data_IF_484785628919
#
_entry.id   IF_484785628919
#
_cell.length_a   1.000
_cell.length_b   1.000
_cell.length_c   1.000
_cell.angle_alpha   90.00
_cell.angle_beta   90.00
_cell.angle_gamma   90.00
#
_symmetry.space_group_name_H-M   'P 1'
#
loop_
_entity.id
_entity.type
_entity.pdbx_description
1 polymer ?
#
# COMPACT_ATOMS: atom_id res chain seq x y z
N UNK A 1 41.27 -0.54 -12.27
CA UNK A 1 41.38 1.00 -12.56
C UNK A 1 40.08 1.12 -12.99
N UNK A 2 39.09 1.44 -12.76
CA UNK A 2 37.37 2.19 -13.27
C UNK A 2 36.66 1.26 -13.56
N UNK A 3 35.91 0.98 -12.66
CA UNK A 3 34.46 0.31 -12.90
C UNK A 3 33.26 0.72 -11.89
N UNK A 4 33.48 1.67 -11.41
CA UNK A 4 33.14 2.13 -10.17
C UNK A 4 31.71 3.27 -10.53
N UNK A 5 31.85 3.78 -11.83
CA UNK A 5 31.43 4.84 -11.44
C UNK A 5 29.82 4.60 -12.52
N UNK A 6 29.43 3.90 -12.93
CA UNK A 6 28.00 3.82 -13.82
C UNK A 6 26.91 3.58 -12.92
N UNK A 7 26.63 2.80 -12.27
CA UNK A 7 26.15 1.74 -11.26
C UNK A 7 25.22 3.37 -10.41
N UNK A 8 25.72 4.05 -10.15
CA UNK A 8 25.67 4.81 -9.49
C UNK A 8 24.31 6.07 -9.59
N UNK A 9 24.30 6.45 -11.01
CA UNK A 9 23.82 7.47 -12.00
C UNK A 9 22.18 6.43 -12.36
N UNK A 10 22.19 5.42 -12.72
CA UNK A 10 20.90 4.43 -13.06
C UNK A 10 19.97 4.84 -11.52
N UNK A 11 20.18 4.55 -10.62
CA UNK A 11 19.23 4.68 -9.33
C UNK A 11 18.60 6.27 -9.49
N UNK A 12 19.84 7.19 -9.21
CA UNK A 12 19.42 8.65 -9.04
C UNK A 12 18.19 9.58 -10.45
N UNK A 13 18.23 8.48 -11.21
CA UNK A 13 17.28 9.01 -12.32
C UNK A 13 15.76 8.58 -11.89
N UNK A 14 15.69 7.68 -11.18
CA UNK A 14 13.87 7.09 -10.96
C UNK A 14 13.42 8.01 -9.88
N UNK A 15 14.42 8.79 -9.29
CA UNK A 15 13.77 9.34 -7.48
C UNK A 15 13.73 10.94 -8.01
N UNK A 16 14.12 11.37 -9.22
CA UNK A 16 14.09 12.83 -9.38
C UNK A 16 12.97 13.10 -10.72
N UNK A 17 12.28 12.40 -11.41
CA UNK A 17 11.07 12.57 -12.14
C UNK A 17 9.57 12.97 -11.00
N UNK A 18 9.59 12.61 -9.88
CA UNK A 18 8.62 13.38 -9.28
C UNK A 18 8.54 14.29 -8.71
N UNK A 19 9.53 15.73 -8.97
CA UNK A 19 9.67 16.67 -8.18
C UNK A 19 9.70 18.02 -9.09
N UNK A 20 9.49 18.07 -10.42
CA UNK A 20 9.19 18.97 -11.27
C UNK A 20 8.34 18.74 -11.92
N UNK A 21 6.89 19.67 -11.54
CA UNK A 21 5.73 20.27 -12.18
C UNK A 21 4.79 21.05 -11.34
N UNK A 22 5.02 21.84 -10.91
CA UNK A 22 4.79 23.32 -10.05
C UNK A 22 5.16 24.44 -10.69
N UNK A 23 4.57 24.79 -11.64
CA UNK A 23 4.79 26.26 -12.25
C UNK A 23 3.73 26.75 -13.18
N UNK A 24 2.53 27.10 -12.75
CA UNK A 24 1.60 27.41 -13.66
C UNK A 24 0.40 28.66 -13.00
N UNK A 25 0.65 30.17 -13.87
CA UNK A 25 -0.06 31.06 -13.05
C UNK A 25 -1.93 30.44 -13.44
N UNK A 26 -2.47 30.66 -12.01
CA UNK A 26 -3.93 31.17 -12.33
C UNK A 26 -4.79 32.43 -11.79
N UNK A 27 -5.40 33.04 -12.90
CA UNK A 27 -5.75 34.16 -12.43
C UNK A 27 -6.78 34.21 -12.39
N UNK A 28 -8.26 35.12 -11.38
CA UNK A 28 -9.28 34.44 -10.52
C UNK A 28 -10.53 34.64 -11.26
N UNK A 29 -11.55 34.20 -11.15
CA UNK A 29 -13.04 34.92 -11.23
C UNK A 29 -13.95 34.21 -10.28
N UNK A 30 -14.44 35.28 -9.50
CA UNK A 30 -15.71 34.67 -8.35
C UNK A 30 -17.30 34.28 -8.79
N UNK A 31 -17.36 33.62 -8.34
CA UNK A 31 -19.41 34.15 -8.00
C UNK A 31 -20.24 33.02 -7.21
N UNK A 32 -20.91 33.78 -5.98
CA UNK A 32 -21.49 32.96 -5.19
C UNK A 32 -22.51 32.28 -5.22
N UNK A 33 -23.20 31.13 -4.75
CA UNK A 33 -24.65 31.42 -4.08
C UNK A 33 -24.44 30.62 -3.01
N UNK A 34 -25.44 31.25 -2.09
CA UNK A 34 -26.13 30.75 -0.26
C UNK A 34 -26.84 30.00 -0.53
N UNK A 35 -26.88 29.39 0.78
CA UNK A 35 -27.85 28.40 0.96
C UNK A 35 -28.83 27.01 1.17
N UNK A 36 -28.94 26.37 1.98
CA UNK A 36 -29.74 26.54 3.22
C UNK A 36 -29.56 25.21 4.45
N UNK A 37 -29.29 25.35 5.69
CA UNK A 37 -29.85 24.17 6.51
C UNK A 37 -31.15 23.47 6.50
N UNK A 38 -31.28 22.10 6.41
CA UNK A 38 -32.24 21.52 7.44
C UNK A 38 -31.71 20.28 7.89
N UNK A 39 -31.74 20.54 9.53
CA UNK A 39 -32.08 19.85 10.72
C UNK A 39 -32.77 18.37 11.12
N UNK A 40 -32.72 17.41 10.76
CA UNK A 40 -33.60 16.01 11.31
C UNK A 40 -33.41 15.48 11.80
N UNK A 41 -33.47 15.21 13.17
CA UNK A 41 -33.14 13.88 14.02
C UNK A 41 -33.75 13.08 13.92
N UNK A 42 -33.17 12.07 14.05
CA UNK A 42 -33.81 10.56 14.64
C UNK A 42 -33.32 9.74 15.69
N UNK A 43 -34.04 9.11 16.88
CA UNK A 43 -34.72 8.71 17.69
C UNK A 43 -33.53 7.29 17.59
N UNK A 44 -32.84 6.46 18.20
CA UNK A 44 -32.44 5.22 18.67
C UNK A 44 -33.33 4.32 19.41
N UNK A 45 -33.88 3.50 19.10
CA UNK A 45 -34.33 2.03 19.95
C UNK A 45 -33.56 0.95 19.39
N UNK A 46 -33.66 0.58 20.77
CA UNK A 46 -32.58 -0.80 21.31
C UNK A 46 -33.23 -2.28 20.81
N UNK A 47 -32.13 -2.74 20.26
CA UNK A 47 -32.63 -3.92 19.77
C UNK A 47 -32.21 -5.37 20.89
N UNK A 48 -32.82 -6.30 21.33
CA UNK A 48 -32.49 -6.89 22.50
C UNK A 48 -32.07 -8.12 21.30
N UNK A 49 -30.69 -8.59 22.17
CA UNK A 49 -29.98 -10.01 21.87
C UNK A 49 -30.77 -11.35 22.81
N UNK A 50 -30.80 -12.40 21.66
CA UNK A 50 -31.24 -13.79 21.83
C UNK A 50 -30.16 -14.41 21.12
N UNK A 51 -29.41 -15.28 22.48
CA UNK A 51 -28.50 -16.06 21.97
C UNK A 51 -29.20 -17.70 22.07
N UNK A 52 -29.06 -18.31 20.77
CA UNK A 52 -29.27 -20.09 21.05
C UNK A 52 -27.90 -21.04 20.79
N UNK A 53 -27.25 -21.36 21.96
CA UNK A 53 -25.94 -21.80 21.78
C UNK A 53 -26.98 -23.91 21.38
N UNK A 54 -26.01 -23.70 20.36
CA UNK A 54 -25.74 -25.12 19.69
C UNK A 54 -24.46 -26.33 19.69
N UNK A 55 -23.87 -26.66 20.65
CA UNK A 55 -22.78 -27.79 20.94
C UNK A 55 -22.87 -28.74 20.02
N UNK A 56 -22.04 -28.55 18.87
CA UNK A 56 -21.07 -29.49 18.20
C UNK A 56 -20.25 -29.71 18.22
N UNK A 57 -19.49 -31.09 18.30
CA UNK A 57 -18.36 -32.16 18.56
C UNK A 57 -17.12 -31.64 18.61
N UNK A 58 -16.14 -31.92 19.03
CA UNK A 58 -15.08 -31.41 18.89
C UNK A 58 -14.15 -32.55 17.86
N UNK A 59 -13.59 -32.21 16.57
CA UNK A 59 -12.48 -33.09 16.24
C UNK A 59 -11.08 -32.73 17.04
N UNK A 60 -10.12 -33.37 16.66
CA UNK A 60 -8.55 -32.77 17.10
C UNK A 60 -8.42 -31.57 16.13
N UNK A 61 -8.24 -30.49 16.59
CA UNK A 61 -7.88 -29.42 15.86
C UNK A 61 -6.29 -29.62 15.84
N UNK A 62 -6.13 -29.69 14.48
CA UNK A 62 -4.95 -28.75 13.68
C UNK A 62 -4.73 -28.00 13.95
N UNK A 63 -4.17 -27.29 14.88
CA UNK A 63 -4.07 -25.84 15.16
C UNK A 63 -3.20 -25.38 13.89
N UNK A 64 -3.71 -24.99 12.85
CA UNK A 64 -3.12 -24.52 11.73
C UNK A 64 -2.32 -22.86 12.45
N UNK A 65 -1.40 -22.56 12.15
CA UNK A 65 -0.34 -21.43 12.44
C UNK A 65 -1.27 -20.03 11.61
N UNK A 66 -1.34 -19.23 12.61
CA UNK A 66 -2.46 -18.02 11.89
C UNK A 66 -1.07 -17.44 11.12
N UNK A 67 -1.93 -17.24 9.83
CA UNK A 67 -2.15 -16.72 8.41
C UNK A 67 -1.27 -15.28 8.65
N UNK A 68 -0.19 -14.97 7.75
CA UNK A 68 0.68 -14.01 7.32
C UNK A 68 -0.62 -13.04 6.33
N UNK A 69 -0.41 -12.12 6.72
CA UNK A 69 -1.07 -11.27 5.49
C UNK A 69 -0.36 -9.75 5.16
N UNK A 70 0.06 -9.35 4.29
CA UNK A 70 0.30 -7.96 3.92
C UNK A 70 -0.46 -6.85 4.41
N UNK A 71 -0.16 -6.02 5.02
CA UNK A 71 -1.23 -4.69 5.71
C UNK A 71 -0.92 -3.92 4.80
N UNK A 72 -0.30 -3.92 3.61
CA UNK A 72 0.46 -2.69 2.56
C UNK A 72 0.43 -3.19 1.20
N UNK A 73 0.30 -3.29 -0.27
CA UNK A 73 0.06 -3.35 -1.59
C UNK A 73 1.78 -2.80 -1.82
N UNK A 74 2.42 -3.75 -2.45
CA UNK A 74 3.26 -3.46 -3.00
C UNK A 74 3.96 -2.11 -3.85
N UNK A 75 3.06 -2.43 -4.81
CA UNK A 75 3.23 -0.71 -5.61
C UNK A 75 3.17 0.62 -5.08
N UNK A 76 2.85 0.94 -3.87
CA UNK A 76 3.53 2.20 -3.54
C UNK A 76 2.60 3.44 -3.45
N UNK A 77 1.31 3.35 -4.49
CA UNK A 77 0.25 3.70 -4.84
C UNK A 77 -0.70 4.14 -3.47
N UNK A 78 -0.53 3.53 -2.63
CA UNK A 78 -1.31 3.47 -1.50
C UNK A 78 -0.74 3.27 -0.08
N UNK A 79 -1.01 4.47 0.41
CA UNK A 79 -0.50 5.01 2.07
C UNK A 79 -1.65 4.36 2.80
N UNK A 80 -1.96 3.14 2.96
CA UNK A 80 -3.41 3.29 4.38
C UNK A 80 -3.35 1.78 5.28
N UNK A 81 -4.56 1.25 5.60
CA UNK A 81 -4.55 0.40 6.39
C UNK A 81 -5.79 -0.01 5.68
N UNK A 82 -6.43 -1.22 5.80
CA UNK A 82 -7.87 -1.62 5.26
C UNK A 82 -7.90 -2.26 6.71
N UNK A 83 -9.11 -1.72 7.29
CA UNK A 83 -9.83 -2.95 8.15
C UNK A 83 -11.33 -3.30 7.77
N UNK A 84 -12.12 -4.18 8.33
CA UNK A 84 -13.55 -4.75 8.04
C UNK A 84 -14.64 -3.68 7.57
N UNK A 85 -14.54 -2.90 8.19
CA UNK A 85 -15.44 -1.76 8.11
C UNK A 85 -14.72 -0.45 7.30
N UNK A 86 -13.67 -0.32 7.27
CA UNK A 86 -13.07 0.66 6.19
C UNK A 86 -11.99 0.90 6.28
N UNK A 87 -11.35 2.04 5.19
CA UNK A 87 -9.97 2.26 4.93
C UNK A 87 -9.84 3.49 5.86
N UNK A 88 -8.29 3.36 6.23
CA UNK A 88 -7.37 4.41 6.86
C UNK A 88 -6.25 4.60 6.39
N UNK A 89 -6.35 6.16 5.66
CA UNK A 89 -5.17 6.84 5.43
C UNK A 89 -5.01 8.03 5.82
N UNK A 90 -3.45 8.42 5.04
CA UNK A 90 -2.95 10.14 5.59
C UNK A 90 -3.40 10.99 4.33
N UNK A 91 -3.91 11.99 5.06
CA UNK A 91 -4.09 13.56 4.33
C UNK A 91 -2.93 14.04 4.65
N UNK A 92 -2.00 14.46 3.49
CA UNK A 92 -1.43 15.63 3.82
C UNK A 92 -2.38 17.13 4.30
N UNK A 93 -1.53 17.65 5.30
CA UNK A 93 -2.31 19.12 5.25
C UNK A 93 -1.48 20.32 4.94
N UNK A 94 -0.42 19.95 3.96
CA UNK A 94 0.49 21.28 3.88
C UNK A 94 0.81 22.08 5.20
N UNK A 95 0.56 21.92 6.01
CA UNK A 95 0.57 22.74 7.25
C UNK A 95 2.73 22.96 7.86
N UNK A 96 2.67 23.84 8.26
CA UNK A 96 4.25 24.37 8.49
C UNK A 96 4.93 23.23 9.26
N UNK A 97 4.27 22.61 10.48
CA UNK A 97 4.89 21.83 11.75
C UNK A 97 4.78 20.51 11.11
N UNK A 98 4.62 20.01 9.50
CA UNK A 98 4.49 18.67 8.65
C UNK A 98 3.40 17.90 9.26
N UNK A 99 2.34 18.53 10.37
CA UNK A 99 1.53 17.21 10.67
C UNK A 99 0.64 17.12 9.34
N UNK A 100 -0.35 15.99 9.59
CA UNK A 100 -1.56 15.47 8.53
C UNK A 100 -2.06 15.11 9.61
N UNK A 101 -3.50 14.40 8.87
CA UNK A 101 -4.36 14.05 9.58
C UNK A 101 -4.97 12.55 8.77
N UNK A 102 -4.91 11.63 9.96
CA UNK A 102 -5.42 10.22 9.45
C UNK A 102 -7.16 10.38 9.44
N UNK A 103 -7.53 9.74 8.09
CA UNK A 103 -9.03 10.07 7.46
C UNK A 103 -9.18 8.79 7.31
N UNK A 104 -10.31 8.35 7.59
CA UNK A 104 -11.35 6.85 7.34
C UNK A 104 -12.36 7.01 6.12
N UNK A 105 -12.31 5.99 4.91
CA UNK A 105 -13.23 5.51 4.64
C UNK A 105 -13.83 4.66 4.91
N UNK A 106 -15.39 5.06 5.77
CA UNK A 106 -16.10 4.30 6.17
C UNK A 106 -17.16 3.17 4.58
N UNK A 107 -17.05 1.93 4.49
CA UNK A 107 -17.71 1.35 4.00
C UNK A 107 -18.91 1.04 3.55
N UNK A 108 -19.67 1.42 4.58
CA UNK A 108 -21.32 1.08 4.83
C UNK A 108 -21.90 2.43 4.28
N UNK A 109 -21.34 3.39 4.58
CA UNK A 109 -22.16 5.03 4.17
C UNK A 109 -21.53 5.55 3.23
N UNK A 110 -20.46 5.32 2.39
CA UNK A 110 -19.53 5.59 1.35
C UNK A 110 -18.93 7.26 1.95
N UNK A 111 -18.54 7.68 2.90
CA UNK A 111 -17.91 8.80 3.69
C UNK A 111 -16.55 8.29 4.05
N UNK A 112 -15.65 9.72 3.76
CA UNK A 112 -14.74 10.06 4.08
C UNK A 112 -14.79 10.93 5.21
N UNK A 113 -14.06 10.49 6.47
CA UNK A 113 -14.18 11.72 7.78
C UNK A 113 -12.86 11.41 8.13
N UNK A 114 -12.82 12.82 8.91
CA UNK A 114 -11.43 12.56 9.91
C UNK A 114 -11.48 11.88 10.93
N UNK A 115 -10.88 10.71 11.35
CA UNK A 115 -10.68 9.85 12.35
C UNK A 115 -10.87 10.32 13.44
N UNK A 116 -11.81 11.40 13.93
CA UNK A 116 -12.05 12.09 15.15
C UNK A 116 -13.23 12.67 15.28
N UNK A 117 -13.82 11.90 16.37
CA UNK A 117 -15.44 11.71 16.52
C UNK A 117 -15.52 13.29 17.82
N UNK A 118 -14.68 13.92 18.05
CA UNK A 118 -15.11 15.29 18.79
C UNK A 118 -15.89 16.64 17.46
N UNK A 119 -17.40 16.70 18.24
CA UNK A 119 -17.83 17.57 17.55
C UNK A 119 -17.29 19.38 17.66
N UNK A 120 -17.71 19.95 16.48
CA UNK A 120 -16.85 21.17 16.30
C UNK A 120 -15.06 21.33 16.36
N UNK A 121 -14.37 19.76 16.08
CA UNK A 121 -13.19 19.82 16.30
C UNK A 121 -12.09 20.05 14.68
N UNK A 122 -11.78 21.32 14.91
CA UNK A 122 -10.72 21.89 13.56
C UNK A 122 -9.86 20.88 12.93
N UNK A 123 -9.59 20.19 13.58
CA UNK A 123 -8.76 18.64 13.30
C UNK A 123 -7.02 19.44 13.02
N UNK A 124 -6.76 20.32 13.97
CA UNK A 124 -5.23 20.93 13.57
C UNK A 124 -4.32 20.99 14.48
N UNK A 125 -4.84 20.14 15.44
CA UNK A 125 -3.69 20.42 16.82
C UNK A 125 -3.73 19.02 17.32
N UNK A 126 -3.21 18.54 18.80
CA UNK A 126 -2.65 17.18 19.60
C UNK A 126 -4.25 17.20 19.63
N UNK A 127 -5.29 17.76 20.17
CA UNK A 127 -6.35 17.07 20.95
C UNK A 127 -7.12 16.39 19.87
N UNK A 128 -6.49 16.68 18.86
CA UNK A 128 -7.60 15.50 18.02
C UNK A 128 -7.55 14.26 17.56
N UNK A 129 -8.15 13.34 17.65
CA UNK A 129 -7.42 12.08 17.11
C UNK A 129 -7.13 11.98 15.81
N UNK A 130 -7.19 12.44 15.23
CA UNK A 130 -6.79 12.63 13.69
C UNK A 130 -5.44 13.02 13.48
N UNK A 131 -5.02 14.25 14.26
CA UNK A 131 -3.93 14.38 14.19
C UNK A 131 -2.56 14.27 13.92
N UNK A 132 -1.38 14.04 13.31
CA UNK A 132 -0.96 13.40 13.83
C UNK A 132 0.96 14.20 13.28
N UNK A 133 1.98 14.10 13.67
CA UNK A 133 3.01 14.91 13.44
C UNK A 133 3.92 13.92 13.19
N UNK A 134 4.35 13.46 12.02
CA UNK A 134 5.04 12.06 11.48
C UNK A 134 6.63 12.54 11.87
N UNK A 135 7.56 11.34 11.75
CA UNK A 135 9.01 11.85 11.38
C UNK A 135 9.16 12.11 9.70
N UNK A 136 10.30 12.03 9.32
CA UNK A 136 10.66 12.79 8.02
C UNK A 136 10.30 12.06 6.91
N UNK A 137 10.09 10.90 7.11
CA UNK A 137 9.59 9.69 6.08
C UNK A 137 8.04 9.29 6.21
N UNK A 138 7.20 10.17 6.95
CA UNK A 138 5.89 10.06 6.99
C UNK A 138 5.44 9.00 7.81
N UNK A 139 4.21 8.98 7.89
CA UNK A 139 3.48 7.95 8.54
C UNK A 139 2.76 6.96 7.85
N UNK A 140 2.08 5.36 8.30
CA UNK A 140 1.63 4.83 7.28
C UNK A 140 0.78 4.04 8.56
N UNK A 141 -0.71 4.43 8.75
CA UNK A 141 -1.60 3.78 9.45
C UNK A 141 -1.98 2.49 8.88
N UNK A 142 -2.27 1.14 9.69
CA UNK A 142 -2.20 -0.17 9.60
C UNK A 142 -3.01 -0.63 10.12
N UNK A 143 -4.12 -1.62 10.21
CA UNK A 143 -5.18 -2.34 11.13
C UNK A 143 -4.54 -3.48 11.20
N UNK A 144 -4.27 -3.95 12.33
CA UNK A 144 -4.20 -5.72 12.98
C UNK A 144 -5.00 -5.59 13.97
N UNK A 145 -5.63 -6.64 13.83
CA UNK A 145 -6.85 -7.32 15.19
C UNK A 145 -7.83 -5.93 15.32
N UNK A 146 -7.98 -5.93 16.15
CA UNK A 146 -8.85 -5.14 16.20
C UNK A 146 -7.92 -2.88 16.67
N UNK A 147 -7.14 -2.83 16.40
CA UNK A 147 -5.77 -1.98 16.82
C UNK A 147 -5.55 -1.19 15.57
N UNK A 148 -5.68 0.30 15.69
CA UNK A 148 -4.82 0.49 14.45
C UNK A 148 -3.34 0.91 15.01
N UNK A 149 -2.15 0.66 13.86
CA UNK A 149 -1.26 0.56 14.52
C UNK A 149 -0.15 2.20 13.26
N UNK A 150 0.53 2.87 13.79
CA UNK A 150 0.89 4.22 12.99
C UNK A 150 2.53 3.61 12.87
N UNK A 151 2.82 3.28 11.85
CA UNK A 151 4.04 3.23 11.73
C UNK A 151 4.63 5.01 11.24
N UNK A 152 5.54 5.10 11.85
CA UNK A 152 5.92 6.37 11.83
C UNK A 152 7.29 6.78 11.49
N UNK A 153 7.77 6.40 9.89
CA UNK A 153 9.19 6.43 9.70
C UNK A 153 10.38 7.60 9.65
N UNK A 154 11.49 7.21 9.93
CA UNK A 154 12.42 8.38 9.41
C UNK A 154 12.93 8.02 8.19
N UNK A 155 13.17 9.09 7.15
CA UNK A 155 14.07 8.64 6.06
C UNK A 155 15.10 8.66 6.05
N UNK A 156 15.72 7.95 5.26
CA UNK A 156 17.54 7.74 5.42
C UNK A 156 18.12 9.01 4.32
N UNK A 157 17.21 9.94 3.88
CA UNK A 157 17.46 11.05 2.65
C UNK A 157 17.75 11.99 3.65
N UNK A 158 17.07 12.30 4.70
CA UNK A 158 16.64 13.82 5.40
C UNK A 158 17.66 14.19 6.47
N UNK A 159 18.38 14.40 6.11
CA UNK A 159 19.31 14.86 7.66
C UNK A 159 18.78 16.29 8.08
N UNK A 160 17.57 16.29 9.34
CA UNK A 160 17.33 17.08 10.02
C UNK A 160 17.55 17.12 11.77
N UNK A 161 18.28 18.00 12.24
CA UNK A 161 18.72 18.33 13.68
C UNK A 161 17.16 17.80 14.35
N UNK A 162 16.19 18.25 14.12
CA UNK A 162 14.82 17.87 14.50
C UNK A 162 14.18 16.65 14.07
N UNK A 163 14.32 15.80 13.33
CA UNK A 163 14.29 14.81 12.52
C UNK A 163 13.92 13.28 13.67
N UNK A 164 12.85 13.45 14.16
CA UNK A 164 12.56 12.29 14.69
C UNK A 164 12.74 10.54 14.11
N UNK A 165 13.36 10.07 15.43
CA UNK A 165 13.15 8.83 15.32
C UNK A 165 12.21 8.03 14.69
N UNK A 166 12.14 6.52 13.62
CA UNK A 166 11.18 5.70 13.66
C UNK A 166 10.44 5.60 14.61
N UNK A 167 9.05 5.16 14.59
CA UNK A 167 7.95 4.80 15.83
C UNK A 167 7.28 4.04 15.21
N UNK A 168 6.73 3.30 16.35
CA UNK A 168 5.43 2.45 16.24
C UNK A 168 4.21 2.69 17.55
N UNK A 169 3.33 3.32 17.30
CA UNK A 169 2.62 3.18 17.93
C UNK A 169 1.30 2.42 18.02
N UNK A 170 0.86 2.12 18.85
CA UNK A 170 -1.27 1.67 18.95
C UNK A 170 -2.14 2.48 19.18
N UNK A 171 -3.29 2.60 18.84
CA UNK A 171 -4.76 3.22 18.87
C UNK A 171 -5.44 2.30 18.91
N UNK A 172 -6.57 2.74 19.48
CA UNK A 172 -7.92 2.65 18.74
C UNK A 172 -8.46 2.77 17.83
N UNK A 173 -9.05 1.77 17.05
CA UNK A 173 -9.69 2.09 15.45
C UNK A 173 -10.34 3.63 15.78
N UNK A 174 -10.71 4.01 16.50
CA UNK A 174 -11.16 5.89 16.72
C UNK A 174 -10.16 6.83 16.72
N UNK A 175 -9.35 5.82 16.47
CA UNK A 175 -8.00 7.18 17.25
C UNK A 175 -7.64 7.22 18.13
N UNK A 176 -8.30 7.16 19.26
CA UNK A 176 -8.28 7.23 20.58
C UNK A 176 -7.16 6.74 20.80
N UNK A 177 -6.87 6.55 22.71
CA UNK A 177 -5.79 5.83 23.30
C UNK A 177 -4.91 5.50 22.80
N UNK A 178 -4.20 6.52 22.10
CA UNK A 178 -2.58 6.11 21.43
C UNK A 178 -1.39 5.76 22.71
N UNK A 179 -0.63 5.40 22.25
CA UNK A 179 0.46 4.63 23.20
C UNK A 179 1.79 4.40 21.59
N UNK A 180 3.01 4.71 22.00
CA UNK A 180 3.73 4.43 21.72
C UNK A 180 4.72 2.80 22.03
N UNK A 181 4.58 2.12 21.25
CA UNK A 181 4.88 0.57 21.35
C UNK A 181 6.20 0.47 21.14
N UNK A 182 6.41 1.09 20.51
CA UNK A 182 8.41 0.85 20.13
C UNK A 182 8.63 1.98 19.71
N UNK A 183 10.32 2.47 20.14
CA UNK A 183 11.14 3.73 19.44
C UNK A 183 12.61 3.20 18.86
N UNK A 184 12.66 3.08 17.52
CA UNK A 184 13.55 3.02 17.22
C UNK A 184 15.25 3.89 17.06
N UNK A 185 16.00 3.27 16.80
CA UNK A 185 17.26 4.54 17.40
C UNK A 185 17.67 4.99 16.11
N UNK A 186 17.97 6.56 15.95
CA UNK A 186 18.16 7.66 15.10
C UNK A 186 18.93 7.01 13.69
N UNK A 187 19.78 5.77 13.94
CA UNK A 187 20.45 5.09 12.29
C UNK A 187 19.66 3.87 12.37
N UNK A 188 18.45 3.83 12.75
CA UNK A 188 17.65 2.48 12.39
C UNK A 188 16.63 3.46 12.00
N UNK A 189 15.96 2.27 10.15
CA UNK A 189 14.74 2.75 9.64
C UNK A 189 14.20 1.52 8.71
N UNK A 190 12.74 1.46 9.11
CA UNK A 190 11.71 0.26 8.99
C UNK A 190 11.80 0.71 7.37
N UNK A 191 11.08 -0.90 7.16
CA UNK A 191 11.05 -0.93 5.11
C UNK A 191 9.97 -1.35 4.86
N UNK A 192 9.32 -1.16 3.40
CA UNK A 192 8.30 -1.91 3.77
C UNK A 192 8.31 -2.90 2.54
N UNK A 193 7.54 -3.96 2.36
CA UNK A 193 6.14 -4.00 2.95
C UNK A 193 5.95 -4.04 4.49
N UNK A 194 4.99 -4.27 5.24
CA UNK A 194 4.85 -4.88 6.40
C UNK A 194 4.02 -6.10 6.57
N UNK A 195 3.87 -7.01 7.20
CA UNK A 195 3.25 -8.02 7.24
C UNK A 195 2.79 -8.55 9.21
N UNK A 196 1.62 -8.77 9.20
CA UNK A 196 1.02 -9.41 9.59
C UNK A 196 0.17 -10.64 10.26
N UNK A 197 0.29 -11.42 11.52
CA UNK A 197 -0.74 -12.80 11.47
C UNK A 197 -1.74 -12.17 12.88
N UNK A 198 -1.87 -10.65 12.64
CA UNK A 198 -3.21 -10.53 13.79
C UNK A 198 -2.57 -9.98 14.95
N UNK A 199 -1.66 -10.49 15.45
CA UNK A 199 -1.03 -10.40 17.05
C UNK A 199 0.76 -9.74 16.73
N UNK A 200 1.31 -9.89 15.61
CA UNK A 200 2.79 -9.59 15.64
C UNK A 200 2.17 -8.51 14.24
N UNK A 201 3.77 -7.22 14.38
CA UNK A 201 4.03 -7.07 13.13
C UNK A 201 5.30 -7.59 12.64
N UNK A 202 5.55 -7.94 11.49
CA UNK A 202 6.73 -8.63 10.71
C UNK A 202 7.84 -7.37 9.87
N UNK A 203 8.62 -7.05 9.71
CA UNK A 203 8.88 -6.01 8.90
C UNK A 203 10.79 -6.37 8.81
N UNK A 204 11.07 -5.65 8.21
CA UNK A 204 12.50 -5.25 7.96
C UNK A 204 13.00 -4.50 8.41
N UNK A 205 14.10 -4.35 9.54
CA UNK A 205 15.01 -3.30 9.98
C UNK A 205 16.35 -3.05 9.59
N UNK A 206 16.26 -1.88 8.81
CA UNK A 206 18.21 -1.65 8.27
C UNK A 206 18.83 -0.77 9.50
N UNK A 207 20.12 -1.16 9.89
CA UNK A 207 20.67 -0.26 10.80
C UNK A 207 21.93 0.14 10.04
N UNK A 208 22.02 1.42 9.97
CA UNK A 208 23.64 2.29 9.80
C UNK A 208 24.50 2.09 11.17
N UNK A 209 25.36 1.18 10.23
CA UNK A 209 26.44 0.80 11.44
C UNK A 209 27.77 2.37 11.03
N UNK A 210 27.98 2.17 10.08
CA UNK A 210 28.71 3.24 9.53
C UNK A 210 28.49 3.76 8.18
N UNK A 211 29.18 5.28 7.76
CA UNK A 211 28.79 5.58 6.36
C UNK A 211 28.19 4.89 5.33
N UNK A 212 29.20 3.71 5.05
CA UNK A 212 29.51 2.61 3.96
C UNK A 212 28.76 1.39 4.33
N UNK A 213 27.99 0.73 5.32
CA UNK A 213 28.04 -0.35 6.16
C UNK A 213 26.36 -0.50 6.75
N UNK A 214 25.61 -1.28 6.09
CA UNK A 214 24.54 -1.05 6.37
C UNK A 214 24.03 -2.75 7.23
N UNK A 215 23.17 -3.01 7.96
CA UNK A 215 22.63 -4.21 8.57
C UNK A 215 21.27 -4.30 8.50
N UNK A 216 20.68 -5.15 7.76
CA UNK A 216 19.30 -5.65 7.44
C UNK A 216 19.27 -6.90 8.38
N UNK A 217 17.95 -6.88 9.67
CA UNK A 217 16.87 -7.89 9.99
C UNK A 217 15.70 -8.20 9.84
N UNK A 218 15.06 -9.03 9.64
CA UNK A 218 13.67 -9.69 9.90
C UNK A 218 13.41 -9.31 11.51
N UNK A 219 12.18 -8.73 11.61
CA UNK A 219 12.30 -8.52 13.21
C UNK A 219 10.19 -8.51 13.34
N UNK A 220 10.06 -9.02 14.41
CA UNK A 220 8.45 -9.16 14.54
C UNK A 220 8.21 -8.23 16.15
N UNK A 221 7.26 -7.62 16.06
CA UNK A 221 6.98 -6.57 17.14
C UNK A 221 6.12 -6.92 17.69
N UNK A 222 5.16 -7.45 18.78
CA UNK A 222 4.35 -7.56 19.50
C UNK A 222 2.99 -6.41 19.58
N UNK A 223 2.14 -6.85 19.20
CA UNK A 223 1.29 -5.28 18.87
C UNK A 223 0.34 -4.99 20.05
N UNK A 224 0.63 -5.93 21.24
CA UNK A 224 0.15 -5.36 22.37
C UNK A 224 1.53 -5.00 22.93
N UNK A 225 2.62 -5.75 23.37
CA UNK A 225 3.76 -4.92 24.60
C UNK A 225 4.32 -4.41 24.00
N UNK A 226 4.38 -4.31 22.41
CA UNK A 226 5.82 -3.53 22.00
C UNK A 226 7.05 -4.38 22.21
N UNK A 227 7.00 -5.09 22.18
CA UNK A 227 7.96 -6.44 22.46
C UNK A 227 8.67 -6.55 20.99
N UNK A 228 10.35 -6.49 20.89
CA UNK A 228 10.57 -6.70 20.00
C UNK A 228 11.62 -8.00 19.50
N UNK A 229 11.16 -8.79 19.04
CA UNK A 229 12.23 -10.16 18.65
C UNK A 229 12.83 -9.88 17.15
N UNK A 230 14.17 -10.28 17.47
CA UNK A 230 14.81 -10.49 16.34
C UNK A 230 14.41 -11.95 15.47
N UNK A 231 14.26 -12.05 14.48
CA UNK A 231 13.71 -13.34 14.05
C UNK A 231 15.43 -13.77 12.96
N UNK A 232 15.57 -13.24 12.17
CA UNK A 232 16.46 -13.27 10.94
C UNK A 232 17.37 -12.38 10.59
N UNK A 233 19.09 -12.55 10.62
CA UNK A 233 19.25 -11.37 9.82
C UNK A 233 19.15 -12.01 8.31
N UNK A 234 19.59 -10.58 7.72
CA UNK A 234 19.30 -10.74 5.68
C UNK A 234 20.22 -10.24 5.19
N UNK A 235 20.25 -10.38 4.22
CA UNK A 235 21.60 -10.41 3.45
C UNK A 235 21.72 -9.46 2.72
N UNK A 236 22.31 -8.20 3.14
CA UNK A 236 22.05 -6.90 2.32
C UNK A 236 22.53 -7.35 0.69
N UNK A 237 23.77 -8.10 0.81
CA UNK A 237 24.52 -8.48 -0.71
C UNK A 237 23.53 -9.55 -1.90
N UNK A 238 23.48 -10.22 -0.98
CA UNK A 238 22.33 -10.91 -1.84
C UNK A 238 20.62 -10.41 -1.99
N UNK A 239 20.57 -8.56 -1.57
CA UNK A 239 19.74 -7.79 -1.98
C UNK A 239 18.08 -8.18 -1.33
N UNK A 240 17.90 -9.38 -0.03
CA UNK A 240 17.09 -9.92 0.87
C UNK A 240 15.99 -9.03 0.74
N UNK A 241 14.74 -8.48 0.77
CA UNK A 241 13.84 -8.01 0.82
C UNK A 241 12.46 -8.53 0.89
N UNK A 242 11.44 -8.19 1.95
CA UNK A 242 10.37 -8.08 2.54
C UNK A 242 9.52 -8.19 0.58
N UNK A 243 8.66 -9.02 0.16
CA UNK A 243 7.91 -8.83 -0.99
C UNK A 243 6.28 -9.49 -0.55
N UNK A 244 5.77 -9.95 0.66
CA UNK A 244 4.76 -10.61 0.54
C UNK A 244 4.96 -11.45 1.87
N UNK A 245 3.83 -11.92 1.60
CA UNK A 245 3.57 -13.25 2.59
C UNK A 245 2.22 -14.28 1.87
N UNK A 246 2.39 -15.62 2.65
CA UNK A 246 1.42 -16.56 1.79
C UNK A 246 1.40 -17.73 2.85
N UNK A 247 0.66 -17.78 3.30
CA UNK A 247 0.19 -18.78 4.76
C UNK A 247 0.58 -18.43 5.58
N UNK A 248 1.77 -19.19 6.52
CA UNK A 248 2.51 -18.63 7.43
C UNK A 248 3.95 -18.52 7.24
N UNK A 249 4.27 -17.96 5.80
CA UNK A 249 5.31 -18.14 5.23
C UNK A 249 5.27 -16.28 5.14
N UNK A 250 7.03 -16.08 5.12
CA UNK A 250 7.14 -14.58 4.48
C UNK A 250 7.81 -15.11 3.19
N UNK A 251 7.70 -14.15 2.54
CA UNK A 251 7.82 -14.70 0.61
C UNK A 251 8.83 -13.35 0.21
N UNK A 252 10.04 -13.72 0.43
CA UNK A 252 11.74 -12.72 0.17
C UNK A 252 12.22 -13.02 -1.14
N UNK A 253 12.39 -11.54 -1.90
CA UNK A 253 12.97 -11.44 -3.03
C UNK A 253 14.56 -11.67 -2.65
N UNK A 254 15.08 -12.16 -3.61
CA UNK A 254 16.73 -11.98 -3.10
C UNK A 254 17.28 -12.41 -4.68
N UNK A 255 18.98 -11.97 -4.73
CA UNK A 255 19.68 -12.23 -6.02
C UNK A 255 20.25 -14.00 -5.50
N UNK A 256 19.54 -14.77 -6.87
CA UNK A 256 20.38 -15.74 -6.50
C UNK A 256 21.41 -16.07 -6.89
N UNK A 257 21.93 -15.49 -8.13
CA UNK A 257 23.55 -15.33 -8.31
C UNK A 257 23.19 -13.31 -9.09
N UNK A 258 24.57 -13.39 -9.94
CA UNK A 258 24.54 -12.19 -10.77
C UNK A 258 23.30 -11.61 -11.81
N UNK A 259 22.76 -12.91 -12.23
CA UNK A 259 21.87 -12.26 -13.12
C UNK A 259 20.20 -13.32 -12.88
N UNK A 260 20.19 -13.84 -11.87
CA UNK A 260 19.02 -14.14 -11.60
C UNK A 260 18.46 -13.75 -10.00
N UNK A 261 17.49 -13.32 -10.19
CA UNK A 261 16.60 -13.24 -8.92
C UNK A 261 15.36 -14.31 -8.44
N UNK A 262 15.10 -14.48 -7.15
CA UNK A 262 14.46 -15.36 -6.67
C UNK A 262 13.56 -15.02 -5.66
N UNK A 263 11.86 -15.40 -5.81
CA UNK A 263 10.82 -16.00 -5.20
C UNK A 263 11.34 -16.80 -4.05
N UNK A 264 11.87 -16.62 -2.82
CA UNK A 264 11.73 -17.23 -1.68
C UNK A 264 11.67 -17.75 -0.54
N UNK A 265 10.61 -17.91 -0.42
CA UNK A 265 9.82 -19.02 0.78
C UNK A 265 10.04 -18.79 2.18
N UNK A 266 10.72 -18.19 3.14
CA UNK A 266 10.77 -18.53 4.00
C UNK A 266 10.21 -18.54 5.21
N UNK A 267 10.44 -20.17 6.08
CA UNK A 267 9.45 -20.27 7.02
C UNK A 267 10.53 -19.82 8.55
N UNK A 268 9.16 -19.10 9.50
CA UNK A 268 10.06 -18.76 10.38
C UNK A 268 10.63 -19.54 11.65
N UNK A 269 9.89 -20.47 11.45
CA UNK A 269 9.93 -21.77 12.44
C UNK A 269 11.84 -22.50 12.60
N UNK A 270 11.74 -22.89 11.21
CA UNK A 270 12.80 -24.15 10.42
C UNK A 270 13.26 -23.13 9.27
N UNK A 271 14.61 -22.61 9.22
CA UNK A 271 15.69 -22.41 7.81
C UNK A 271 15.55 -23.19 7.17
N UNK A 272 15.71 -24.72 7.39
CA UNK A 272 15.55 -25.70 6.65
C UNK A 272 14.37 -25.77 5.81
N UNK A 273 13.43 -25.41 5.90
CA UNK A 273 12.26 -25.45 5.31
C UNK A 273 12.15 -24.22 3.89
N UNK A 274 13.06 -23.58 4.11
CA UNK A 274 13.20 -22.55 2.94
C UNK A 274 13.31 -22.63 1.34
N UNK A 275 12.30 -22.17 0.51
CA UNK A 275 12.13 -23.08 -0.72
C UNK A 275 12.43 -21.93 -1.64
N UNK A 276 12.87 -22.30 -3.16
CA UNK A 276 12.96 -21.27 -3.95
C UNK A 276 11.90 -21.35 -4.47
N UNK A 277 10.77 -20.49 -4.60
CA UNK A 277 9.41 -20.87 -5.39
C UNK A 277 9.73 -20.31 -6.62
N UNK A 278 9.68 -19.67 -7.33
CA UNK A 278 10.21 -19.22 -8.21
C UNK A 278 11.29 -18.68 -8.74
N UNK A 279 11.99 -18.02 -10.29
CA UNK A 279 13.16 -17.70 -10.48
C UNK A 279 13.29 -16.83 -11.80
N UNK A 280 13.58 -15.58 -11.87
CA UNK A 280 13.22 -14.88 -13.25
C UNK A 280 15.15 -14.00 -13.04
N UNK A 281 15.33 -14.05 -14.40
CA UNK A 281 16.16 -12.71 -15.07
C UNK A 281 16.32 -11.43 -14.41
N UNK A 282 16.96 -10.77 -14.20
CA UNK A 282 17.21 -9.11 -14.03
C UNK A 282 16.80 -8.39 -15.04
N UNK A 283 16.73 -8.77 -16.41
CA UNK A 283 16.14 -8.06 -17.40
C UNK A 283 15.06 -8.18 -18.02
N UNK A 284 14.42 -9.86 -17.53
CA UNK A 284 12.82 -9.83 -17.34
C UNK A 284 11.69 -8.63 -16.81
N UNK A 285 10.44 -9.01 -17.52
CA UNK A 285 9.34 -8.20 -16.74
C UNK A 285 9.09 -8.72 -15.75
N UNK A 286 9.33 -7.89 -14.85
CA UNK A 286 9.33 -8.24 -13.03
C UNK A 286 7.68 -9.12 -12.99
N UNK A 287 8.00 -10.04 -12.02
CA UNK A 287 6.43 -10.62 -11.52
C UNK A 287 6.06 -9.35 -10.80
N UNK A 288 4.77 -9.88 -10.53
CA UNK A 288 3.72 -9.37 -9.37
C UNK A 288 3.56 -10.14 -8.62
N UNK A 289 3.33 -9.80 -7.40
CA UNK A 289 2.61 -11.18 -5.89
C UNK A 289 1.27 -10.18 -5.89
N UNK A 290 -0.11 -11.23 -5.97
CA UNK A 290 -1.43 -10.95 -6.45
C UNK A 290 -1.62 -12.02 -4.95
N UNK A 291 -2.68 -12.19 -4.39
CA UNK A 291 -3.39 -12.64 -3.24
C UNK A 291 -3.31 -14.37 -3.67
N UNK A 292 -1.91 -14.69 -2.79
CA UNK A 292 -1.79 -16.17 -3.14
C UNK A 292 -1.30 -16.58 -4.66
N UNK A 293 -1.40 -15.72 -5.75
CA UNK A 293 -1.06 -16.13 -7.02
C UNK A 293 0.49 -14.98 -7.46
N UNK A 294 0.84 -15.67 -8.49
CA UNK A 294 2.13 -15.07 -9.05
C UNK A 294 1.66 -14.28 -10.55
N UNK A 295 1.85 -13.21 -10.97
CA UNK A 295 1.86 -13.35 -12.47
C UNK A 295 3.26 -13.12 -13.12
N UNK A 296 3.54 -13.60 -14.01
CA UNK A 296 5.16 -13.35 -14.73
C UNK A 296 5.18 -13.92 -16.32
N UNK A 297 6.18 -13.52 -16.87
CA UNK A 297 6.05 -13.75 -18.13
C UNK A 297 6.91 -15.26 -18.55
N UNK A 298 6.25 -16.10 -19.13
CA UNK A 298 6.81 -17.08 -19.71
C UNK A 298 7.74 -17.04 -20.76
N UNK A 299 8.75 -18.18 -20.83
CA UNK A 299 9.70 -18.75 -21.84
C UNK A 299 9.31 -18.45 -23.70
N UNK A 300 7.48 -19.07 -23.28
CA UNK A 300 6.98 -19.14 -24.33
C UNK A 300 6.43 -17.88 -24.87
N UNK A 301 6.85 -16.54 -24.28
CA UNK A 301 6.59 -15.23 -24.38
C UNK A 301 5.02 -14.76 -24.31
N UNK A 302 4.16 -15.67 -23.26
CA UNK A 302 3.19 -14.84 -22.59
C UNK A 302 3.12 -14.88 -21.53
N UNK A 303 1.99 -14.10 -20.70
CA UNK A 303 2.09 -13.85 -19.19
C UNK A 303 1.43 -15.20 -18.99
N UNK A 304 1.85 -15.91 -17.19
CA UNK A 304 1.39 -16.67 -16.68
C UNK A 304 0.52 -16.56 -15.58
N UNK A 305 -0.09 -17.23 -15.07
CA UNK A 305 -0.81 -16.74 -13.84
C UNK A 305 -0.61 -18.51 -12.93
N UNK A 306 0.51 -18.32 -11.86
CA UNK A 306 0.90 -18.98 -10.85
C UNK A 306 0.00 -19.46 -10.14
N UNK A 307 -0.87 -19.85 -9.17
CA UNK A 307 -1.73 -20.42 -7.55
C UNK A 307 -0.32 -20.84 -6.90
N UNK A 308 -0.01 -20.32 -5.95
CA UNK A 308 1.13 -20.63 -4.97
C UNK A 308 0.71 -21.62 -4.57
N UNK A 309 -0.49 -21.98 -3.70
CA UNK A 309 -0.99 -23.20 -2.80
C UNK A 309 -1.00 -24.34 -4.11
N UNK A 310 -1.40 -24.36 -5.13
CA UNK A 310 -1.72 -25.70 -5.93
C UNK A 310 -0.49 -25.86 -6.86
N UNK A 311 0.25 -24.98 -7.33
CA UNK A 311 1.41 -24.87 -7.91
C UNK A 311 1.12 -25.11 -9.56
N UNK A 312 -0.67 -24.57 -9.62
CA UNK A 312 -1.33 -24.81 -11.01
C UNK A 312 -0.69 -23.23 -11.86
N UNK A 313 -0.35 -23.35 -12.81
CA UNK A 313 0.16 -22.72 -13.74
C UNK A 313 -0.55 -22.40 -14.97
N UNK A 314 -1.14 -21.64 -15.64
CA UNK A 314 -1.90 -20.96 -16.34
C UNK A 314 -1.37 -20.01 -17.30
N UNK A 315 -1.16 -20.07 -18.39
CA UNK A 315 -0.39 -19.28 -19.37
C UNK A 315 -1.55 -18.39 -20.08
N UNK A 316 -1.72 -16.86 -20.42
CA UNK A 316 -2.63 -16.60 -20.43
C UNK A 316 -2.49 -15.96 -22.28
N UNK A 317 -2.77 -17.02 -23.12
CA UNK A 317 -2.33 -17.29 -24.68
C UNK A 317 -3.02 -16.44 -25.73
N UNK A 318 -3.63 -15.51 -24.94
CA UNK A 318 -4.82 -14.37 -25.71
C UNK A 318 -3.63 -13.21 -26.24
N UNK A 319 -2.71 -12.83 -25.10
CA UNK A 319 -1.41 -11.92 -25.22
C UNK A 319 0.00 -12.06 -25.91
N UNK A 320 -0.20 -12.03 -26.70
CA UNK A 320 1.56 -12.35 -26.89
C UNK A 320 2.36 -10.95 -26.62
N UNK A 321 3.07 -11.32 -25.58
CA UNK A 321 4.05 -9.97 -25.39
C UNK A 321 5.19 -9.49 -26.63
N UNK A 322 5.30 -8.47 -27.38
CA UNK A 322 5.74 -7.94 -28.48
C UNK A 322 7.33 -8.60 -28.01
N UNK A 323 8.38 -8.97 -29.24
CA UNK A 323 9.54 -9.15 -28.93
C UNK A 323 9.96 -7.85 -28.89
N UNK A 324 11.06 -7.91 -27.92
CA UNK A 324 12.14 -6.23 -28.52
C UNK A 324 12.74 -5.85 -29.15
N UNK A 325 12.85 -6.74 -30.08
CA UNK A 325 13.53 -6.38 -31.39
C UNK A 325 12.50 -5.91 -32.69
N UNK A 326 11.42 -5.52 -32.40
CA UNK A 326 10.45 -4.95 -33.38
C UNK A 326 9.68 -3.28 -32.71
N UNK A 327 9.68 -3.21 -31.50
CA UNK A 327 8.66 -2.11 -31.16
C UNK A 327 9.53 -1.29 -29.83
N UNK A 328 9.22 -0.12 -29.37
CA UNK A 328 9.15 0.90 -28.62
C UNK A 328 8.59 0.40 -27.70
N UNK A 329 7.76 -0.89 -27.49
CA UNK A 329 6.86 -1.40 -27.04
C UNK A 329 6.98 -1.74 -25.71
N UNK A 330 6.79 -1.45 -24.48
CA UNK A 330 6.66 -2.17 -22.85
C UNK A 330 5.43 -2.74 -22.54
N UNK A 331 5.34 -3.65 -21.96
CA UNK A 331 4.93 -4.13 -21.30
C UNK A 331 4.70 -4.22 -19.82
N UNK A 332 3.89 -4.17 -18.95
CA UNK A 332 4.11 -4.13 -17.13
C UNK A 332 2.27 -5.09 -17.43
N UNK A 333 2.62 -5.63 -16.13
CA UNK A 333 2.26 -6.49 -15.53
C UNK A 333 1.46 -5.66 -14.60
N UNK A 334 0.05 -4.85 -13.77
CA UNK A 334 -0.31 -3.96 -12.69
C UNK A 334 -0.89 -4.65 -11.41
N UNK A 335 -1.50 -5.42 -12.11
CA UNK A 335 -2.14 -6.49 -10.57
C UNK A 335 -2.95 -7.61 -11.17
N UNK A 336 -2.83 -8.61 -10.56
CA UNK A 336 -3.58 -9.48 -10.77
C UNK A 336 -4.36 -10.21 -9.11
N UNK A 337 -5.57 -10.65 -9.74
CA UNK A 337 -6.59 -11.58 -8.70
C UNK A 337 -7.39 -12.40 -9.42
N UNK A 338 -7.78 -13.21 -9.07
CA UNK A 338 -8.86 -14.57 -8.74
C UNK A 338 -8.77 -15.13 -10.64
N UNK A 339 -8.05 -15.23 -11.06
CA UNK A 339 -7.89 -15.48 -12.45
C UNK A 339 -7.96 -14.50 -13.43
N UNK A 340 -7.64 -13.02 -12.96
CA UNK A 340 -7.38 -12.32 -14.03
C UNK A 340 -5.72 -11.39 -13.69
N UNK A 341 -5.52 -10.48 -14.83
CA UNK A 341 -4.47 -9.94 -15.08
C UNK A 341 -4.77 -8.86 -15.78
N UNK A 342 -4.40 -7.17 -15.22
CA UNK A 342 -4.51 -6.34 -15.70
C UNK A 342 -3.15 -5.82 -16.13
N UNK A 343 -2.95 -5.32 -17.09
CA UNK A 343 -1.09 -5.26 -17.99
C UNK A 343 -1.42 -4.05 -18.41
N UNK A 344 -0.53 -3.08 -18.44
CA UNK A 344 -0.36 -1.68 -19.53
C UNK A 344 0.77 -2.17 -20.07
N UNK A 345 0.42 -1.81 -21.64
CA UNK A 345 1.17 -1.40 -22.69
C UNK A 345 1.08 0.00 -23.20
N UNK A 346 2.82 0.42 -23.12
CA UNK A 346 3.22 1.13 -23.65
C UNK A 346 3.91 1.22 -25.05
N UNK A 347 3.08 1.80 -26.27
CA UNK A 347 3.91 1.86 -27.57
C UNK A 347 4.22 3.73 -27.88
N UNK A 348 5.13 3.82 -27.43
CA UNK A 348 5.74 4.89 -27.72
C UNK A 348 4.97 6.08 -26.99
N UNK A 349 4.20 6.92 -27.31
CA UNK A 349 3.85 7.49 -25.86
C UNK A 349 1.68 7.08 -26.05
N UNK A 350 1.74 6.59 -26.61
CA UNK A 350 0.26 5.48 -26.25
C UNK A 350 0.42 4.52 -24.78
N UNK A 351 -0.80 4.67 -24.20
CA UNK A 351 -0.80 3.88 -23.44
C UNK A 351 -2.25 2.91 -23.56
N UNK A 352 -1.68 1.83 -23.26
CA UNK A 352 -3.26 1.21 -23.29
C UNK A 352 -3.16 0.00 -22.24
N UNK A 353 -4.46 -0.60 -21.41
CA UNK A 353 -4.30 -1.07 -20.34
C UNK A 353 -4.99 -2.51 -21.51
N UNK A 354 -5.06 -2.94 -20.59
CA UNK A 354 -6.04 -4.84 -21.06
C UNK A 354 -5.97 -5.64 -19.89
N UNK A 355 -7.39 -5.71 -19.36
CA UNK A 355 -7.76 -7.48 -18.41
C UNK A 355 -7.61 -7.90 -19.17
N UNK A 356 -7.13 -9.64 -18.87
CA UNK A 356 -7.12 -11.01 -19.30
C UNK A 356 -7.11 -11.93 -18.06
N UNK A 357 -7.90 -12.99 -18.67
CA UNK A 357 -8.57 -13.77 -17.82
C UNK A 357 -8.12 -15.38 -17.87
N UNK A 358 -8.00 -16.24 -17.03
CA UNK A 358 -7.89 -17.82 -17.52
C UNK A 358 -8.27 -18.39 -18.22
N UNK A 359 -9.77 -17.92 -18.92
CA UNK A 359 -10.94 -18.38 -19.92
C UNK A 359 -10.29 -18.03 -21.33
N UNK A 360 -9.63 -17.33 -21.51
CA UNK A 360 -8.90 -16.83 -22.52
C UNK A 360 -9.33 -15.42 -23.37
N UNK A 361 -10.27 -14.92 -22.12
CA UNK A 361 -11.17 -13.50 -22.68
C UNK A 361 -9.71 -12.37 -22.46
N UNK A 362 -9.75 -11.40 -23.23
CA UNK A 362 -8.97 -10.21 -23.63
C UNK A 362 -9.76 -8.95 -23.47
N UNK A 363 -9.60 -8.16 -23.09
CA UNK A 363 -10.37 -6.46 -23.42
C UNK A 363 -9.67 -5.21 -23.10
N UNK A 364 -10.09 -4.06 -23.63
CA UNK A 364 -9.76 -2.85 -23.61
C UNK A 364 -9.86 -2.86 -21.94
N UNK A 365 -9.61 -1.99 -20.84
CA UNK A 365 -9.46 -1.96 -19.54
C UNK A 365 -9.43 -0.30 -19.66
N UNK A 366 -11.23 0.21 -19.72
CA UNK A 366 -11.21 2.00 -19.63
C UNK A 366 -11.58 2.47 -18.28
N UNK A 367 -11.44 1.67 -17.24
CA UNK A 367 -11.71 2.52 -15.96
C UNK A 367 -10.52 3.45 -15.98
N UNK A 368 -10.44 4.10 -16.26
CA UNK A 368 -9.70 5.51 -16.27
C UNK A 368 -10.07 6.69 -15.63
N UNK A 369 -8.89 7.64 -15.22
CA UNK A 369 -9.34 8.89 -14.68
C UNK A 369 -8.09 9.70 -15.22
N UNK A 370 -8.53 10.94 -15.26
CA UNK A 370 -7.60 11.78 -15.71
C UNK A 370 -6.60 12.76 -14.83
N UNK A 371 -5.30 12.58 -14.88
CA UNK A 371 -4.72 13.33 -13.72
C UNK A 371 -3.50 14.19 -14.49
N UNK A 372 -4.03 15.36 -14.20
CA UNK A 372 -3.01 16.59 -15.50
C UNK A 372 -2.69 16.23 -16.63
N UNK A 373 -3.56 15.90 -17.55
CA UNK A 373 -3.91 15.15 -19.25
C UNK A 373 -3.27 13.96 -19.27
N UNK A 374 -2.67 12.73 -18.41
CA UNK A 374 -2.42 12.05 -18.16
C UNK A 374 -4.18 10.90 -17.59
N UNK A 375 -3.68 9.68 -18.21
CA UNK A 375 -4.75 8.89 -17.66
C UNK A 375 -4.17 7.77 -17.30
N UNK A 376 -4.93 7.91 -15.87
CA UNK A 376 -4.53 7.15 -15.00
C UNK A 376 -5.37 5.91 -14.81
N UNK A 377 -5.10 4.24 -14.08
CA UNK A 377 -6.00 3.24 -13.72
C UNK A 377 -6.90 3.34 -12.65
N UNK A 378 -8.17 3.17 -12.54
CA UNK A 378 -8.90 2.72 -11.12
C UNK A 378 -8.05 1.72 -10.86
N UNK A 379 -7.09 2.23 -9.73
CA UNK A 379 -6.41 1.18 -9.13
C UNK A 379 -6.86 0.35 -7.95
N UNK A 380 -6.97 -1.06 -7.57
CA UNK A 380 -7.47 -1.60 -6.77
C UNK A 380 -6.45 -2.11 -5.37
N UNK A 381 -7.32 -1.17 -4.32
CA UNK A 381 -6.85 -1.20 -3.11
C UNK A 381 -6.59 -2.11 -2.45
N UNK A 382 -7.62 -2.74 -2.26
CA UNK A 382 -7.98 -4.06 -1.48
C UNK A 382 -9.09 -4.89 -1.84
N UNK A 383 -9.55 -6.09 -1.77
CA UNK A 383 -11.03 -6.81 -1.64
C UNK A 383 -11.93 -6.17 -0.29
N UNK A 384 -12.77 -5.83 -0.25
CA UNK A 384 -13.89 -5.00 0.52
C UNK A 384 -14.47 -6.28 1.39
N UNK A 385 -14.71 -7.43 0.16
CA UNK A 385 -15.60 -8.12 0.53
C UNK A 385 -15.22 -9.33 -0.96
N UNK A 386 -16.12 -10.69 -0.79
CA UNK A 386 -16.32 -11.68 -1.78
C UNK A 386 -15.95 -10.98 -2.90
N UNK A 387 -17.23 -9.79 -3.35
CA UNK A 387 -17.83 -9.53 -4.46
C UNK A 387 -17.19 -7.69 -4.75
N UNK A 388 -16.46 -7.31 -3.76
CA UNK A 388 -16.00 -5.76 -4.42
C UNK A 388 -14.77 -5.56 -4.22
N UNK A 389 -14.03 -4.74 -5.05
CA UNK A 389 -12.94 -3.37 -4.21
C UNK A 389 -12.88 -2.54 -3.81
N UNK A 390 -11.96 -1.99 -3.20
CA UNK A 390 -11.58 -0.81 -3.14
C UNK A 390 -10.85 -0.15 -3.67
N UNK A 391 -11.30 1.00 -4.51
CA UNK A 391 -10.34 1.11 -5.51
C UNK A 391 -10.01 2.72 -5.43
N UNK A 392 -9.06 3.33 -5.87
CA UNK A 392 -8.73 4.84 -5.84
C UNK A 392 -8.78 4.56 -7.42
N UNK A 393 -9.92 5.87 -7.33
CA UNK A 393 -10.95 6.02 -8.75
C UNK A 393 -10.15 7.95 -9.13
N UNK A 394 -9.16 8.20 -8.62
CA UNK A 394 -9.25 10.29 -8.92
C UNK A 394 -8.07 10.37 -7.80
N UNK A 395 -7.98 12.00 -8.26
CA UNK A 395 -7.51 13.19 -6.95
C UNK A 395 -8.22 14.50 -7.39
N UNK A 396 -8.68 15.03 -6.07
CA UNK A 396 -9.17 16.23 -5.91
C UNK A 396 -8.30 17.49 -5.46
N UNK A 397 -8.08 18.54 -5.67
CA UNK A 397 -7.89 19.21 -5.68
C UNK A 397 -7.99 20.46 -4.85
N UNK A 398 -7.78 19.88 -2.92
CA UNK A 398 -7.99 20.94 -1.77
C UNK A 398 -7.13 21.61 -1.44
N UNK A 399 -7.44 23.46 -1.93
CA UNK A 399 -6.92 24.48 -1.40
C UNK A 399 -7.20 24.63 -0.02
N UNK A 400 -5.90 24.36 0.81
CA UNK A 400 -5.27 24.83 2.15
C UNK A 400 -5.03 25.89 2.78
N UNK A 401 -5.48 26.38 3.59
CA UNK A 401 -5.02 27.60 4.53
C UNK A 401 -3.80 27.29 5.41
N UNK A 402 -2.23 27.46 4.76
CA UNK A 402 -1.45 27.16 5.67
C UNK A 402 -0.85 28.31 6.33
N UNK A 403 -0.80 28.75 7.64
CA UNK A 403 0.44 29.91 8.09
C UNK A 403 1.84 29.75 7.79
N UNK A 404 1.97 30.84 7.79
CA UNK A 404 3.75 31.02 7.68
C UNK A 404 4.31 31.67 8.38
N UNK A 405 5.81 31.47 9.21
CA UNK A 405 6.28 32.03 10.30
C UNK A 405 6.49 33.06 10.40
N UNK A 406 6.32 34.18 9.32
CA UNK A 406 5.71 35.67 9.52
C UNK A 406 4.69 35.93 9.76
N UNK A 407 4.01 35.34 10.49
CA UNK A 407 2.33 35.61 10.65
C UNK A 407 1.21 35.64 9.36
N UNK A 408 1.66 35.92 8.35
CA UNK A 408 0.91 35.57 6.93
C UNK A 408 0.31 33.81 6.62
N UNK A 409 -0.50 33.96 5.66
CA UNK A 409 -0.66 32.66 5.59
C UNK A 409 -0.47 32.22 3.63
N UNK A 410 -0.70 31.24 3.49
CA UNK A 410 0.02 31.01 2.26
C UNK A 410 -1.68 30.23 1.62
N UNK A 411 -2.24 29.57 0.41
CA UNK A 411 -3.13 28.86 -0.26
C UNK A 411 -2.30 27.91 -0.76
N UNK A 412 -1.95 26.32 -0.19
CA UNK A 412 -1.51 25.34 -0.36
C UNK A 412 -2.13 24.44 -1.54
N UNK A 413 -2.28 23.90 -2.50
CA UNK A 413 -3.11 23.08 -3.34
C UNK A 413 -2.50 21.68 -2.47
N UNK A 414 -3.16 21.04 -2.29
CA UNK A 414 -3.71 19.68 -1.47
C UNK A 414 -4.04 18.65 -2.11
N UNK A 415 -3.30 17.63 -2.91
CA UNK A 415 -4.03 16.34 -3.22
C UNK A 415 -4.64 15.82 -2.43
N UNK A 416 -5.84 15.32 -3.04
CA UNK A 416 -6.51 14.47 -2.01
C UNK A 416 -6.90 12.87 -2.70
N UNK A 417 -6.88 12.20 -2.43
CA UNK A 417 -7.39 11.06 -3.86
C UNK A 417 -9.13 10.36 -2.94
N UNK A 418 -9.54 10.57 -4.28
CA UNK A 418 -10.85 9.74 -4.42
C UNK A 418 -10.78 8.44 -4.54
N UNK A 419 -11.46 7.80 -3.24
CA UNK A 419 -11.90 6.14 -3.07
C UNK A 419 -13.40 6.12 -3.69
N UNK A 420 -13.37 4.65 -4.50
CA UNK A 420 -14.97 3.81 -4.36
C UNK A 420 -15.03 2.39 -4.20
N UNK A 421 -15.87 1.91 -4.24
CA UNK A 421 -16.47 0.77 -3.99
C UNK A 421 -16.61 0.45 -5.65
N UNK A 422 -16.40 -0.63 -6.15
CA UNK A 422 -16.48 -1.42 -7.46
C UNK A 422 -16.75 -2.86 -7.24
N UNK A 423 -18.50 -3.41 -7.80
CA UNK A 423 -18.20 -4.95 -8.03
C UNK A 423 -17.22 -5.56 -9.03
N UNK A 424 -16.66 -6.13 -8.51
CA UNK A 424 -15.00 -7.12 -8.80
C UNK A 424 -15.72 -7.61 -10.52
N UNK A 425 -16.74 -8.06 -10.73
CA UNK A 425 -17.16 -8.42 -12.11
C UNK A 425 -16.80 -6.94 -12.87
N UNK A 426 -17.70 -5.71 -12.57
CA UNK A 426 -17.97 -4.60 -13.29
C UNK A 426 -16.56 -4.35 -13.52
N UNK A 427 -15.92 -3.87 -12.46
CA UNK A 427 -14.38 -3.83 -12.60
C UNK A 427 -13.67 -4.15 -13.71
N UNK A 428 -13.14 -5.63 -13.90
CA UNK A 428 -13.02 -6.40 -15.04
C UNK A 428 -13.23 -6.27 -16.20
N UNK A 429 -14.72 -5.59 -16.16
CA UNK A 429 -15.78 -5.39 -17.63
C UNK A 429 -15.80 -4.12 -17.87
N UNK A 430 -14.65 -3.28 -17.17
CA UNK A 430 -14.54 -1.87 -17.42
C UNK A 430 -15.77 -1.27 -17.02
N UNK A 431 -17.26 -1.81 -16.67
CA UNK A 431 -18.17 -1.31 -16.33
C UNK A 431 -18.30 0.07 -15.08
N UNK A 432 -18.69 1.32 -15.50
CA UNK A 432 -18.53 2.59 -14.20
C UNK A 432 -19.90 1.96 -13.50
N UNK A 433 -19.94 1.27 -12.60
CA UNK A 433 -20.86 0.61 -11.36
C UNK A 433 -20.73 1.26 -10.01
N UNK A 434 -19.48 1.82 -9.97
CA UNK A 434 -19.02 2.33 -8.83
C UNK A 434 -19.50 3.20 -7.58
N UNK A 435 -19.70 3.59 -6.62
CA UNK A 435 -20.14 3.81 -5.60
C UNK A 435 -18.78 4.45 -5.35
N UNK A 436 -18.39 6.13 -5.54
CA UNK A 436 -18.02 6.78 -4.90
C UNK A 436 -18.01 7.60 -2.87
N UNK A 437 -17.04 7.47 -2.36
CA UNK A 437 -16.93 8.10 -1.08
C UNK A 437 -17.35 9.62 -1.41
N UNK A 438 -18.27 10.02 -0.78
CA UNK A 438 -18.43 11.30 -0.43
C UNK A 438 -17.72 12.26 0.79
#
# INVERSE_FOLDING_TARGET
MSYHSTITHALLVFSLLLSVLLSGCVTPNGQNTSTSETTNSMQQEPISSDISSSTSDSDPQHSSLPEIVPLQKQDGYVWGGYGKDGFYYIRSSGRSDGSCNIMYADYSSGKVLYLCSQANCAHNNSSCTSYIIPSSGGVSPMVVGEKLILVSQKSPYIESDDDKSSYIMTADLDGSNRTVLTQFKSNQFLEKPMLSDGNYLYLRLTTQVDADTEKADLIRIDCISGETEFLRSMDSKLNERIWGAFGDKILVYQYIDDNTIGLVSWDLNDTSNDEVLFTWKMNDTYPILGDGVLSYVGDDGYFHLMDLQSKEDIPLSQYSIPTSDISNISVTPLFADNGHLLIRELNGSECTYFALDTSGGIQTFDLLYDVDGDSEIFYPITSVDEDHYLVCGGFSVQNEVSPLDDGSSTVLPVPDRLYAIINKDDYWHSITSSRSFE
#
